data_IF_468257426208
#
_entry.id   IF_468257426208
#
_cell.length_a   1.000
_cell.length_b   1.000
_cell.length_c   1.000
_cell.angle_alpha   90.00
_cell.angle_beta   90.00
_cell.angle_gamma   90.00
#
_symmetry.space_group_name_H-M   'P 1'
#
loop_
_entity.id
_entity.type
_entity.pdbx_description
1 polymer ?
#
# COMPACT_ATOMS: atom_id res chain seq x y z
N UNK A 1 13.85 13.24 33.31
CA UNK A 1 13.90 13.28 31.74
C UNK A 1 12.82 14.70 31.97
N UNK A 2 13.26 15.88 30.63
CA UNK A 2 12.61 16.76 30.22
C UNK A 2 11.60 16.72 28.95
N UNK A 3 10.46 17.00 28.96
CA UNK A 3 9.22 16.59 27.96
C UNK A 3 10.03 17.77 26.61
N UNK A 4 9.80 17.81 26.01
CA UNK A 4 9.64 18.65 24.53
C UNK A 4 8.17 18.60 24.14
N UNK A 5 8.20 20.14 23.68
CA UNK A 5 6.86 20.32 23.12
C UNK A 5 6.57 19.22 22.26
N UNK A 6 6.93 18.67 21.04
CA UNK A 6 6.60 17.36 19.95
C UNK A 6 6.05 16.46 20.96
N UNK A 7 7.55 16.25 22.00
CA UNK A 7 6.35 14.31 22.56
C UNK A 7 4.72 14.86 23.38
N UNK A 8 5.05 15.83 23.98
CA UNK A 8 3.54 16.57 24.90
C UNK A 8 2.63 16.79 24.10
N UNK A 9 2.83 17.30 22.39
CA UNK A 9 1.53 17.76 21.85
C UNK A 9 0.69 16.13 20.80
N UNK A 10 2.06 15.48 20.84
CA UNK A 10 2.15 14.24 20.06
C UNK A 10 1.08 13.20 21.15
N UNK A 11 1.46 13.56 22.95
CA UNK A 11 0.92 12.67 23.88
C UNK A 11 -0.66 13.45 23.80
N UNK A 12 -0.26 14.57 23.73
CA UNK A 12 -2.18 15.14 24.20
C UNK A 12 -3.28 14.55 22.33
N UNK A 13 -2.37 14.56 21.70
CA UNK A 13 -3.10 14.19 20.06
C UNK A 13 -3.38 13.05 20.13
N UNK A 14 -2.64 11.97 20.56
CA UNK A 14 -2.81 10.19 20.86
C UNK A 14 -4.24 10.42 21.43
N UNK A 15 -4.40 10.71 23.03
CA UNK A 15 -5.44 10.75 23.70
C UNK A 15 -6.53 11.36 23.58
N UNK A 16 -6.51 12.22 23.27
CA UNK A 16 -7.73 13.23 23.05
C UNK A 16 -8.49 12.94 21.10
N UNK A 17 -7.48 13.07 20.29
CA UNK A 17 -7.98 12.35 19.06
C UNK A 17 -8.27 10.95 18.44
N UNK A 18 -7.43 10.48 18.49
CA UNK A 18 -6.89 9.35 18.30
C UNK A 18 -7.93 8.04 19.15
N UNK A 19 -7.86 8.04 20.70
CA UNK A 19 -8.19 7.33 21.46
C UNK A 19 -10.04 8.40 21.77
N UNK A 20 -10.37 9.48 21.98
CA UNK A 20 -11.28 10.32 22.11
C UNK A 20 -11.60 10.41 23.88
N UNK A 21 -10.31 10.17 24.55
CA UNK A 21 -10.28 10.37 25.90
C UNK A 21 -9.86 11.79 26.51
N UNK A 22 -10.59 12.30 27.35
CA UNK A 22 -10.45 14.22 27.52
C UNK A 22 -9.31 13.77 28.63
N UNK A 23 -8.59 14.70 29.35
CA UNK A 23 -8.05 14.83 30.65
C UNK A 23 -9.10 14.83 32.00
N UNK A 24 -10.02 15.43 31.49
CA UNK A 24 -10.87 14.58 33.06
C UNK A 24 -11.18 13.11 33.15
N UNK A 25 -11.07 12.43 32.08
CA UNK A 25 -11.66 10.96 31.91
C UNK A 25 -10.28 10.31 32.41
N UNK A 26 -9.11 10.65 32.41
CA UNK A 26 -7.79 10.34 33.04
C UNK A 26 -7.69 10.61 34.51
N UNK A 27 -8.59 11.40 34.78
CA UNK A 27 -8.31 11.79 36.35
C UNK A 27 -9.19 10.60 37.52
N UNK A 28 -10.43 10.44 36.33
CA UNK A 28 -11.53 9.20 37.40
C UNK A 28 -10.51 7.94 37.41
N UNK A 29 -9.62 7.96 37.06
CA UNK A 29 -8.29 6.66 37.57
C UNK A 29 -8.14 6.92 39.32
N UNK A 30 -8.08 8.49 39.83
CA UNK A 30 -7.46 8.86 40.78
C UNK A 30 -8.54 8.89 41.71
N UNK A 31 -9.74 9.05 41.12
CA UNK A 31 -11.50 9.46 42.18
C UNK A 31 -11.71 8.66 42.94
N UNK A 32 -11.21 7.33 43.47
CA UNK A 32 -11.20 6.60 44.76
C UNK A 32 -10.19 7.01 45.23
N UNK A 33 -9.33 7.96 45.20
CA UNK A 33 -8.47 8.22 46.11
C UNK A 33 -9.10 9.96 46.84
N UNK A 34 -8.32 10.37 47.98
CA UNK A 34 -8.28 11.48 48.84
C UNK A 34 -8.32 12.82 47.58
N UNK A 35 -8.87 13.76 48.34
CA UNK A 35 -9.16 15.12 47.66
C UNK A 35 -7.15 15.41 47.11
N UNK A 36 -5.99 15.13 47.97
CA UNK A 36 -4.76 16.03 47.51
C UNK A 36 -4.71 15.18 46.92
N UNK A 37 -5.10 13.28 46.58
CA UNK A 37 -4.33 12.50 45.43
C UNK A 37 -4.99 12.96 44.27
N UNK A 38 -6.06 13.46 43.74
CA UNK A 38 -6.62 14.22 42.57
C UNK A 38 -6.28 15.23 42.38
N UNK A 39 -5.64 16.20 43.02
CA UNK A 39 -5.21 17.80 42.93
C UNK A 39 -3.75 17.24 42.55
N UNK A 40 -2.98 16.43 43.40
CA UNK A 40 -1.63 15.76 42.83
C UNK A 40 -1.70 15.24 41.35
N UNK A 41 -2.65 14.62 40.82
CA UNK A 41 -2.59 13.78 39.38
C UNK A 41 -2.51 14.68 38.71
N UNK A 42 -3.93 15.93 38.88
CA UNK A 42 -4.27 17.18 37.73
C UNK A 42 -2.89 17.72 37.42
N UNK A 43 -2.17 18.04 38.61
CA UNK A 43 -1.05 18.35 38.30
C UNK A 43 -0.10 17.98 37.60
N UNK A 44 0.69 16.58 38.07
CA UNK A 44 1.50 15.48 37.57
C UNK A 44 1.17 15.18 36.07
N UNK A 45 -0.19 14.84 35.76
CA UNK A 45 -0.87 14.27 34.49
C UNK A 45 -0.79 15.38 33.89
N UNK A 46 -0.33 16.81 33.55
CA UNK A 46 -0.72 17.72 33.07
C UNK A 46 0.97 18.66 32.89
N UNK A 47 1.72 18.37 33.60
CA UNK A 47 3.07 17.92 32.84
C UNK A 47 3.70 17.34 31.83
N UNK A 48 2.84 15.89 31.70
CA UNK A 48 3.30 15.04 30.57
C UNK A 48 2.67 16.50 29.51
N UNK A 49 2.09 16.55 29.35
CA UNK A 49 1.07 17.50 28.26
C UNK A 49 1.41 19.06 27.86
N UNK A 50 2.63 19.81 29.07
CA UNK A 50 2.56 21.09 28.83
C UNK A 50 3.80 21.18 28.03
N UNK A 51 5.21 20.60 27.73
CA UNK A 51 6.01 20.59 26.87
C UNK A 51 6.93 21.23 28.35
N UNK A 52 8.44 21.01 28.47
CA UNK A 52 9.66 21.73 29.38
C UNK A 52 9.41 20.85 30.49
N UNK A 53 8.62 20.35 30.92
CA UNK A 53 8.47 19.78 32.41
C UNK A 53 9.12 18.60 32.54
N UNK A 54 9.82 18.64 33.96
CA UNK A 54 10.67 17.40 34.32
C UNK A 54 10.15 16.35 34.71
N UNK A 55 9.62 15.52 34.20
CA UNK A 55 9.15 14.01 34.00
C UNK A 55 9.86 13.01 34.55
N UNK A 56 9.33 11.52 35.62
CA UNK A 56 9.70 11.19 35.85
C UNK A 56 9.22 9.75 34.92
N UNK A 57 9.76 8.42 35.25
CA UNK A 57 9.13 6.98 34.47
C UNK A 57 8.17 6.87 35.07
N UNK A 58 7.92 6.90 36.56
CA UNK A 58 7.03 6.62 37.57
C UNK A 58 5.48 7.56 36.91
N UNK A 59 5.99 8.87 36.76
CA UNK A 59 4.67 9.70 36.18
C UNK A 59 4.52 8.93 34.83
N UNK A 60 5.31 8.60 33.56
CA UNK A 60 5.21 8.21 32.73
C UNK A 60 4.05 7.15 33.04
N UNK A 61 4.23 6.11 33.59
CA UNK A 61 3.52 5.06 34.39
C UNK A 61 2.58 5.27 34.57
N UNK A 62 2.10 6.03 35.51
CA UNK A 62 0.78 6.52 36.11
C UNK A 62 -0.14 6.93 34.92
N UNK A 63 0.64 7.62 33.98
CA UNK A 63 -0.26 8.38 32.63
C UNK A 63 -0.49 7.00 31.84
N UNK A 64 0.53 5.80 31.54
CA UNK A 64 -0.17 5.11 30.36
C UNK A 64 -1.09 4.12 31.06
N UNK A 65 -0.93 4.24 32.29
CA UNK A 65 -2.23 2.73 33.22
C UNK A 65 -3.47 3.70 33.32
N UNK A 66 -3.75 4.98 33.41
CA UNK A 66 -4.67 5.75 33.33
C UNK A 66 -5.55 5.97 32.46
N UNK A 67 -4.27 5.56 31.13
CA UNK A 67 -5.19 5.92 29.51
C UNK A 67 -5.54 4.20 29.44
N UNK A 68 -4.56 3.21 29.93
CA UNK A 68 -4.93 1.68 29.87
C UNK A 68 -6.64 1.63 30.18
N UNK A 69 -6.19 1.78 31.36
CA UNK A 69 -7.95 1.85 32.10
C UNK A 69 -8.86 2.48 31.33
N UNK A 70 -8.79 3.61 30.20
CA UNK A 70 -9.80 4.04 29.90
C UNK A 70 -10.25 3.27 28.44
N UNK A 71 -8.85 2.84 27.60
CA UNK A 71 -8.45 2.45 26.37
C UNK A 71 -8.74 0.74 26.23
N UNK A 72 -8.54 0.11 27.54
CA UNK A 72 -8.39 -0.97 27.35
C UNK A 72 -7.04 -1.46 26.69
N UNK A 73 -6.80 -2.97 26.71
CA UNK A 73 -5.23 -3.27 26.49
C UNK A 73 -4.77 -2.81 25.32
N UNK A 74 -5.31 -2.20 24.05
CA UNK A 74 -4.78 -1.89 23.17
C UNK A 74 -3.77 -0.47 23.01
N UNK A 75 -3.90 -0.07 24.06
CA UNK A 75 -2.79 1.09 24.19
C UNK A 75 -1.83 0.69 25.37
N UNK A 76 -1.38 -0.65 25.46
CA UNK A 76 -0.64 -0.76 26.53
C UNK A 76 0.73 -0.36 25.93
N UNK A 77 1.78 -0.42 26.96
CA UNK A 77 3.19 0.27 26.52
C UNK A 77 3.12 1.47 25.60
N UNK A 78 2.05 2.07 25.02
CA UNK A 78 2.35 3.08 23.88
C UNK A 78 2.88 4.55 24.45
N UNK A 79 2.93 4.83 25.79
CA UNK A 79 3.28 6.39 26.35
C UNK A 79 4.68 5.91 26.53
N UNK A 80 5.28 4.82 27.09
CA UNK A 80 6.60 4.66 27.55
C UNK A 80 7.25 4.08 25.94
N UNK A 81 6.58 3.68 24.92
CA UNK A 81 6.88 3.99 23.52
C UNK A 81 7.49 5.18 23.19
N UNK A 82 6.60 6.17 23.40
CA UNK A 82 6.84 7.47 22.32
C UNK A 82 7.58 7.63 23.37
N UNK A 83 7.61 7.77 24.56
CA UNK A 83 8.31 8.22 25.16
C UNK A 83 10.12 8.08 24.82
N UNK A 84 10.30 7.04 24.97
CA UNK A 84 11.48 5.54 24.56
C UNK A 84 12.02 6.28 22.94
N UNK A 85 10.64 6.67 21.97
CA UNK A 85 11.16 7.47 20.61
C UNK A 85 11.73 8.67 20.78
N UNK A 86 11.30 9.56 21.67
CA UNK A 86 11.98 11.13 21.73
C UNK A 86 13.17 11.14 22.55
N UNK A 87 13.32 10.08 23.90
CA UNK A 87 14.25 10.26 24.97
C UNK A 87 15.93 9.61 24.73
N UNK A 88 15.84 8.69 23.78
CA UNK A 88 16.90 7.95 23.42
C UNK A 88 17.55 8.44 22.69
N UNK A 89 19.02 8.15 22.81
CA UNK A 89 20.49 8.58 22.42
C UNK A 89 20.49 8.57 20.53
N UNK A 90 21.36 9.81 20.35
CA UNK A 90 21.18 9.99 18.85
C UNK A 90 22.31 9.66 18.31
N UNK A 91 23.33 9.08 19.20
CA UNK A 91 24.13 8.75 18.88
C UNK A 91 24.65 7.04 18.20
N UNK A 92 24.25 6.04 19.11
CA UNK A 92 23.72 4.26 19.06
C UNK A 92 22.53 4.38 17.67
N UNK A 93 21.87 5.73 17.38
CA UNK A 93 20.85 5.46 15.91
C UNK A 93 22.16 5.63 15.00
N UNK A 94 23.25 6.09 15.22
CA UNK A 94 23.79 7.02 13.67
C UNK A 94 24.91 5.40 13.36
N UNK A 95 25.50 4.59 14.63
CA UNK A 95 26.92 3.85 14.39
C UNK A 95 25.92 2.71 13.43
N UNK A 96 24.32 2.25 13.99
CA UNK A 96 23.56 1.04 13.05
C UNK A 96 23.23 1.57 11.98
N UNK A 97 23.01 2.85 11.58
CA UNK A 97 22.92 3.00 10.26
C UNK A 97 24.04 2.69 9.42
N UNK A 98 25.09 2.49 9.69
CA UNK A 98 26.01 2.73 8.83
C UNK A 98 26.32 1.03 8.35
N UNK A 99 26.27 0.29 9.63
CA UNK A 99 26.15 -1.27 9.75
C UNK A 99 25.33 -1.79 8.59
N UNK A 100 23.93 -1.38 8.79
CA UNK A 100 22.36 -1.60 8.10
C UNK A 100 22.73 -1.21 6.62
N UNK A 101 23.38 0.04 6.00
CA UNK A 101 23.54 -0.48 4.76
C UNK A 101 24.31 -1.17 3.82
N UNK A 102 25.39 -1.96 5.00
CA UNK A 102 26.42 -2.89 4.02
C UNK A 102 25.60 -4.33 3.93
N UNK A 103 24.89 -4.61 5.10
CA UNK A 103 23.93 -5.97 4.89
C UNK A 103 22.43 -5.95 3.91
N UNK A 104 22.07 -5.07 3.10
CA UNK A 104 21.08 -4.72 2.33
C UNK A 104 21.56 -6.13 0.83
N UNK A 105 21.96 -6.32 0.42
CA UNK A 105 22.60 -7.04 -0.29
C UNK A 105 22.53 -9.11 -0.64
N UNK A 106 22.25 -9.35 0.25
CA UNK A 106 22.36 -11.30 0.12
C UNK A 106 21.62 -12.09 0.67
N UNK A 107 20.32 -11.84 1.05
CA UNK A 107 19.61 -12.79 1.10
C UNK A 107 18.05 -13.42 -0.06
N UNK A 108 18.52 -14.26 -0.86
CA UNK A 108 17.36 -14.47 -1.96
C UNK A 108 16.14 -14.89 -1.53
N UNK A 109 15.72 -14.60 -0.46
CA UNK A 109 14.37 -15.43 -0.05
C UNK A 109 13.61 -14.56 0.79
N UNK A 110 14.19 -13.22 0.62
CA UNK A 110 13.73 -11.64 1.06
C UNK A 110 12.48 -10.77 0.29
N UNK A 111 12.97 -11.49 -1.02
CA UNK A 111 12.08 -10.36 -2.24
C UNK A 111 11.01 -10.23 -2.19
N UNK A 112 9.80 -10.81 -0.95
CA UNK A 112 8.91 -10.25 -0.89
C UNK A 112 8.23 -9.43 0.52
N UNK A 113 9.49 -9.47 0.89
CA UNK A 113 8.95 -8.28 2.51
C UNK A 113 9.44 -7.04 2.55
N UNK A 114 9.23 -6.18 2.93
CA UNK A 114 9.54 -5.25 3.52
C UNK A 114 10.23 -5.37 4.44
N UNK A 115 11.06 -4.44 4.80
CA UNK A 115 11.96 -4.44 6.23
C UNK A 115 11.36 -2.91 6.86
N UNK A 116 11.29 -2.82 8.24
CA UNK A 116 10.84 -1.76 8.81
C UNK A 116 11.76 -1.98 9.88
N UNK A 117 12.73 -0.78 9.34
CA UNK A 117 13.84 0.44 10.66
C UNK A 117 14.54 -0.93 11.27
N UNK A 118 14.72 -0.19 12.43
CA UNK A 118 15.37 -0.86 13.84
C UNK A 118 14.68 -0.81 15.42
N UNK A 119 14.37 -1.71 15.57
CA UNK A 119 13.47 -1.46 16.77
C UNK A 119 14.57 -0.38 18.15
N UNK A 120 14.41 0.79 18.36
CA UNK A 120 14.50 1.12 19.25
C UNK A 120 14.98 0.66 20.67
N UNK A 121 14.24 0.07 21.72
CA UNK A 121 14.60 -1.04 22.47
C UNK A 121 15.48 -2.22 22.93
N UNK A 122 15.87 -2.79 22.28
CA UNK A 122 16.43 -4.01 21.84
C UNK A 122 17.45 -3.95 21.45
N UNK A 123 18.78 -4.46 22.19
CA UNK A 123 20.10 -4.22 22.28
C UNK A 123 20.51 -5.47 21.28
N UNK A 124 19.70 -6.42 20.99
CA UNK A 124 19.73 -6.89 19.63
C UNK A 124 18.88 -6.88 18.52
N UNK A 125 19.47 -6.17 17.70
CA UNK A 125 18.35 -5.54 16.41
C UNK A 125 18.02 -6.09 15.83
N UNK A 126 16.48 -6.46 15.87
CA UNK A 126 15.90 -7.31 14.66
C UNK A 126 14.95 -6.58 13.56
N UNK A 127 15.08 -6.28 12.32
CA UNK A 127 14.56 -5.68 11.41
C UNK A 127 13.11 -6.26 11.65
N UNK A 128 11.94 -5.63 11.81
CA UNK A 128 10.71 -5.74 11.52
C UNK A 128 10.08 -6.33 10.01
N UNK A 129 10.25 -7.30 10.18
CA UNK A 129 9.67 -8.03 8.34
C UNK A 129 8.11 -7.86 8.32
N UNK A 130 7.33 -7.27 7.44
CA UNK A 130 5.72 -7.28 7.57
C UNK A 130 5.52 -7.39 6.28
N UNK A 131 4.02 -7.51 5.78
CA UNK A 131 3.36 -7.43 4.58
C UNK A 131 2.82 -6.34 4.56
N UNK A 132 2.45 -5.25 5.76
CA UNK A 132 1.66 -4.22 5.31
C UNK A 132 2.08 -3.45 6.74
N UNK A 133 2.11 -2.13 6.38
CA UNK A 133 2.48 -1.07 7.78
C UNK A 133 1.43 0.22 7.26
N UNK A 134 0.42 0.38 7.59
CA UNK A 134 -0.88 1.26 7.46
C UNK A 134 -1.12 1.96 8.69
N UNK A 135 -1.98 3.04 8.82
CA UNK A 135 -2.27 3.88 10.13
C UNK A 135 -2.84 3.08 10.51
N UNK A 136 -3.17 3.16 11.94
CA UNK A 136 -4.18 2.75 13.09
C UNK A 136 -5.34 3.84 12.83
N UNK A 137 -6.51 2.52 12.26
CA UNK A 137 -7.95 3.21 11.70
C UNK A 137 -8.22 4.22 13.06
N UNK A 138 -8.24 4.20 13.97
CA UNK A 138 -8.46 5.17 15.05
C UNK A 138 -8.02 7.00 14.71
N UNK A 139 -6.62 6.56 14.06
CA UNK A 139 -5.73 7.19 13.50
C UNK A 139 -5.95 8.27 12.02
N UNK A 140 -6.39 7.56 11.47
CA UNK A 140 -6.38 7.82 10.04
C UNK A 140 -7.11 9.45 9.51
N UNK A 141 -8.23 9.33 10.68
CA UNK A 141 -9.14 10.94 9.61
C UNK A 141 -8.41 12.08 10.77
N UNK A 142 -7.36 11.66 11.51
CA UNK A 142 -6.64 12.64 12.40
C UNK A 142 -4.88 12.86 12.21
N UNK A 143 -4.51 12.55 11.48
CA UNK A 143 -3.39 12.16 10.93
C UNK A 143 -2.79 14.07 10.33
N UNK A 144 -2.12 15.25 10.96
CA UNK A 144 -1.38 16.00 10.48
C UNK A 144 -1.43 15.44 9.26
N UNK A 145 -0.83 16.86 8.26
CA UNK A 145 0.09 17.09 7.05
C UNK A 145 1.15 16.85 6.66
N UNK A 146 1.85 17.21 8.06
CA UNK A 146 3.21 17.00 8.65
C UNK A 146 3.73 15.62 8.81
N UNK A 147 2.42 15.02 9.58
CA UNK A 147 2.57 13.87 10.05
C UNK A 147 2.80 12.41 8.41
N UNK A 148 1.77 12.77 7.71
CA UNK A 148 1.67 11.87 6.05
C UNK A 148 2.96 12.54 5.74
N UNK A 149 3.56 13.29 5.61
CA UNK A 149 4.78 13.94 4.82
C UNK A 149 5.93 13.07 5.71
N UNK A 150 6.02 12.61 7.06
CA UNK A 150 7.06 12.01 7.49
C UNK A 150 6.74 10.52 7.37
N UNK A 151 5.79 9.78 7.19
CA UNK A 151 5.43 8.62 6.72
C UNK A 151 5.68 8.62 5.39
N UNK A 152 5.67 9.65 4.32
CA UNK A 152 5.82 9.17 2.95
C UNK A 152 7.24 9.01 2.54
N UNK A 153 8.10 10.25 3.40
CA UNK A 153 9.40 10.34 3.31
C UNK A 153 10.43 8.70 4.11
N UNK A 154 9.92 8.30 4.91
CA UNK A 154 9.95 6.82 5.39
C UNK A 154 9.84 5.74 4.70
N UNK A 155 8.16 5.81 4.07
CA UNK A 155 7.70 5.18 2.90
C UNK A 155 8.85 4.82 1.73
N UNK A 156 9.59 6.39 1.20
CA UNK A 156 10.12 5.84 0.30
C UNK A 156 11.60 5.31 0.48
N UNK A 157 11.73 6.04 1.75
CA UNK A 157 13.68 5.27 2.38
C UNK A 157 13.33 3.73 2.29
N UNK A 158 11.87 3.28 2.96
CA UNK A 158 11.99 2.07 2.69
C UNK A 158 11.85 1.24 1.49
N UNK A 159 11.07 2.54 0.38
CA UNK A 159 11.01 1.17 -0.72
C UNK A 159 12.66 1.70 -1.61
N UNK A 160 13.13 2.30 -1.68
CA UNK A 160 14.58 2.88 -2.31
C UNK A 160 15.66 1.69 -1.33
N UNK A 161 15.10 0.56 -0.60
CA UNK A 161 16.02 -0.50 -0.18
C UNK A 161 15.63 -1.60 -0.42
N UNK A 162 14.58 -1.58 -1.21
CA UNK A 162 13.94 -3.27 -1.84
C UNK A 162 14.19 -3.36 -3.13
N UNK A 163 14.23 -4.80 -3.63
CA UNK A 163 13.94 -4.81 -5.06
C UNK A 163 12.93 -5.29 -5.12
N UNK A 164 11.79 -5.02 -6.42
CA UNK A 164 10.68 -5.14 -6.67
C UNK A 164 10.15 -3.93 -7.09
N UNK A 165 8.83 -4.16 -8.39
CA UNK A 165 7.59 -3.20 -8.73
C UNK A 165 7.26 -2.43 -7.73
N UNK A 166 7.47 -1.50 -7.48
CA UNK A 166 6.91 0.09 -6.96
C UNK A 166 5.46 0.09 -7.69
N UNK A 167 4.40 0.34 -7.38
CA UNK A 167 3.45 1.26 -7.92
C UNK A 167 3.04 2.42 -6.51
N UNK A 168 2.83 3.31 -7.27
CA UNK A 168 2.80 4.77 -6.74
C UNK A 168 1.32 5.44 -7.14
N UNK A 169 0.44 5.73 -6.71
CA UNK A 169 -0.54 6.82 -7.34
C UNK A 169 -0.18 7.85 -7.45
N UNK A 170 -0.73 8.35 -8.68
CA UNK A 170 0.14 9.70 -9.31
C UNK A 170 -0.14 10.39 -8.53
N UNK A 171 -1.03 10.72 -7.73
CA UNK A 171 -1.32 11.94 -7.51
C UNK A 171 -0.37 12.51 -5.97
N UNK A 172 0.42 10.94 -5.32
CA UNK A 172 1.19 11.30 -4.75
C UNK A 172 3.26 11.90 -5.47
N UNK A 173 3.23 12.00 -6.96
CA UNK A 173 4.17 11.96 -7.38
C UNK A 173 4.84 13.56 -6.94
N UNK A 174 4.15 14.24 -6.80
CA UNK A 174 3.92 16.02 -6.41
C UNK A 174 4.87 15.72 -4.73
N UNK A 175 4.40 14.97 -3.93
CA UNK A 175 5.59 14.56 -3.06
C UNK A 175 7.02 14.65 -3.16
N UNK A 176 8.45 15.02 -2.77
CA UNK A 176 9.50 15.67 -3.26
C UNK A 176 10.60 14.28 -3.00
N UNK A 177 10.32 13.12 -1.89
CA UNK A 177 10.84 11.92 -2.44
C UNK A 177 10.05 10.87 -2.54
N UNK A 178 9.01 10.75 -2.76
CA UNK A 178 8.12 9.90 -3.86
C UNK A 178 8.34 10.20 -5.24
N UNK A 179 8.03 11.47 -5.77
CA UNK A 179 8.44 11.84 -7.06
C UNK A 179 10.36 11.59 -7.74
N UNK A 180 11.06 11.30 -6.28
CA UNK A 180 12.64 11.13 -6.61
C UNK A 180 12.76 9.35 -7.12
N UNK A 181 12.00 8.27 -6.85
CA UNK A 181 11.92 6.63 -6.49
C UNK A 181 12.51 6.68 -8.02
N UNK A 182 12.24 6.90 -9.03
CA UNK A 182 12.94 6.62 -10.37
C UNK A 182 14.56 6.93 -10.21
N UNK A 183 15.23 7.69 -9.47
CA UNK A 183 16.64 8.18 -10.10
C UNK A 183 17.87 7.14 -9.69
N UNK A 184 17.72 5.95 -9.36
CA UNK A 184 18.83 5.21 -9.00
C UNK A 184 18.78 3.56 -9.69
N UNK A 185 18.32 3.27 -10.30
CA UNK A 185 18.32 2.22 -11.33
C UNK A 185 16.48 1.50 -11.87
N UNK A 186 16.29 2.36 -11.52
CA UNK A 186 14.32 1.89 -11.60
C UNK A 186 14.11 2.79 -13.12
N UNK A 187 13.09 2.09 -14.15
CA UNK A 187 12.82 2.10 -15.00
C UNK A 187 11.24 2.86 -14.43
N UNK A 188 10.92 4.24 -14.73
CA UNK A 188 9.58 4.76 -14.20
C UNK A 188 8.57 4.86 -15.23
N UNK A 189 7.17 4.19 -14.97
CA UNK A 189 6.49 4.01 -15.85
C UNK A 189 4.90 5.05 -15.68
N UNK A 190 4.19 5.50 -16.38
CA UNK A 190 3.22 5.70 -15.77
C UNK A 190 2.09 5.15 -16.74
N UNK A 191 0.69 4.53 -16.15
CA UNK A 191 -0.19 3.89 -16.41
C UNK A 191 -1.53 5.03 -15.91
N UNK A 192 -2.97 4.44 -16.38
CA UNK A 192 -4.15 5.68 -16.12
C UNK A 192 -4.23 7.10 -16.83
N UNK A 193 -3.10 7.61 -17.35
CA UNK A 193 -2.74 8.54 -17.31
C UNK A 193 -3.26 9.42 -18.57
N UNK A 194 -3.45 10.33 -18.75
CA UNK A 194 -3.24 11.38 -20.34
C UNK A 194 -1.88 11.63 -20.52
N UNK A 195 -2.04 11.56 -22.06
CA UNK A 195 -0.52 11.82 -22.36
C UNK A 195 0.43 12.54 -21.78
N UNK A 196 1.70 12.53 -21.50
CA UNK A 196 2.18 13.85 -20.71
C UNK A 196 3.55 13.87 -20.79
N UNK A 197 3.50 15.16 -22.18
CA UNK A 197 4.72 15.29 -22.60
C UNK A 197 5.45 14.50 -23.61
N UNK A 198 6.33 14.92 -24.40
CA UNK A 198 7.22 14.16 -25.35
C UNK A 198 7.90 12.82 -24.76
N UNK A 199 8.17 12.56 -23.79
CA UNK A 199 9.13 11.35 -22.73
C UNK A 199 8.87 10.29 -22.17
N UNK A 200 8.71 9.06 -22.89
CA UNK A 200 8.92 8.04 -22.42
C UNK A 200 8.21 6.84 -22.59
N UNK A 201 8.38 5.57 -23.29
CA UNK A 201 7.18 4.29 -23.14
C UNK A 201 5.88 4.64 -22.27
N UNK A 202 4.73 4.43 -22.15
CA UNK A 202 4.13 4.32 -21.70
C UNK A 202 4.00 2.84 -21.74
N UNK A 203 4.47 1.63 -21.48
CA UNK A 203 4.14 0.49 -21.29
C UNK A 203 2.89 -0.06 -21.00
N UNK A 204 2.38 -0.81 -22.01
CA UNK A 204 1.16 -1.48 -21.17
C UNK A 204 0.84 -2.36 -20.83
N UNK A 205 -0.43 -2.18 -19.60
CA UNK A 205 -0.20 -3.28 -18.83
C UNK A 205 -1.64 -4.04 -19.30
N UNK A 206 -1.34 -5.11 -19.54
CA UNK A 206 -2.51 -6.05 -19.87
C UNK A 206 -2.56 -6.82 -18.25
N UNK A 207 -4.31 -7.28 -18.14
CA UNK A 207 -4.05 -7.86 -16.88
C UNK A 207 -4.09 -9.00 -17.20
N UNK A 208 -4.42 -9.26 -18.59
CA UNK A 208 -5.21 -10.96 -19.22
C UNK A 208 -3.59 -11.52 -19.72
N UNK A 209 -2.46 -10.75 -20.10
CA UNK A 209 -1.68 -11.68 -19.61
C UNK A 209 -0.72 -12.64 -18.57
N UNK A 210 -0.25 -13.66 -19.63
CA UNK A 210 0.09 -14.40 -18.33
C UNK A 210 -1.04 -15.09 -17.49
N UNK A 211 -2.19 -14.89 -17.71
CA UNK A 211 -3.90 -16.02 -17.17
C UNK A 211 -3.51 -17.24 -17.86
N UNK A 212 -2.88 -17.84 -17.21
CA UNK A 212 -3.02 -19.54 -18.20
C UNK A 212 -4.05 -20.18 -17.28
N UNK A 213 -4.21 -19.99 -16.25
CA UNK A 213 -5.22 -21.08 -14.67
C UNK A 213 -6.09 -20.31 -14.40
N UNK A 214 -7.53 -20.70 -14.11
CA UNK A 214 -8.85 -20.51 -13.71
C UNK A 214 -8.47 -19.90 -12.85
N UNK A 215 -7.51 -20.05 -11.76
CA UNK A 215 -7.56 -20.09 -10.26
C UNK A 215 -6.58 -18.42 -10.57
N UNK A 216 -5.82 -18.35 -11.44
CA UNK A 216 -5.00 -17.35 -11.61
C UNK A 216 -5.98 -16.20 -12.34
N UNK A 217 -7.14 -16.08 -13.27
CA UNK A 217 -7.61 -15.68 -13.45
C UNK A 217 -8.83 -15.13 -12.65
N UNK A 218 -9.55 -16.24 -11.66
CA UNK A 218 -10.47 -15.56 -10.58
C UNK A 218 -9.45 -14.60 -9.65
N UNK A 219 -8.27 -14.89 -9.45
CA UNK A 219 -7.30 -13.81 -8.61
C UNK A 219 -7.47 -12.48 -9.06
N UNK A 220 -6.75 -12.47 -10.34
CA UNK A 220 -6.59 -11.23 -11.13
C UNK A 220 -7.96 -10.84 -11.59
N UNK A 221 -9.75 -11.09 -11.64
CA UNK A 221 -11.09 -10.64 -11.84
C UNK A 221 -11.53 -10.50 -10.28
N UNK A 222 -10.81 -11.13 -8.69
CA UNK A 222 -10.84 -10.82 -7.45
C UNK A 222 -10.61 -9.01 -7.25
N UNK A 223 -9.05 -9.36 -7.90
CA UNK A 223 -8.20 -8.51 -7.69
C UNK A 223 -8.68 -6.63 -8.40
N UNK A 224 -9.59 -6.62 -9.56
CA UNK A 224 -10.28 -5.96 -10.42
C UNK A 224 -11.18 -5.33 -9.85
N UNK A 225 -11.48 -5.48 -8.57
CA UNK A 225 -12.76 -5.73 -7.80
C UNK A 225 -14.52 -6.21 -8.75
N UNK A 226 -13.85 -7.45 -8.83
CA UNK A 226 -15.12 -8.13 -9.65
C UNK A 226 -16.31 -8.80 -8.36
N UNK A 227 -17.01 -8.31 -8.19
CA UNK A 227 -18.22 -8.82 -7.08
C UNK A 227 -18.21 -10.10 -7.40
N UNK A 228 -18.47 -10.44 -6.16
CA UNK A 228 -18.36 -12.10 -5.79
C UNK A 228 -18.85 -13.35 -6.69
N UNK A 229 -20.42 -12.67 -7.15
CA UNK A 229 -21.33 -13.05 -8.51
C UNK A 229 -20.66 -13.08 -10.03
N UNK A 230 -19.85 -12.25 -9.96
CA UNK A 230 -19.18 -11.71 -11.18
C UNK A 230 -17.71 -12.59 -11.65
N UNK A 231 -17.02 -12.61 -10.24
CA UNK A 231 -15.39 -13.15 -10.95
C UNK A 231 -15.75 -14.28 -11.46
N UNK A 232 -16.51 -15.25 -11.43
CA UNK A 232 -16.40 -16.27 -12.18
C UNK A 232 -16.37 -15.66 -13.89
N UNK A 233 -17.20 -15.31 -14.32
CA UNK A 233 -17.50 -15.14 -15.28
C UNK A 233 -16.36 -14.21 -16.26
N UNK A 234 -15.74 -13.00 -15.36
CA UNK A 234 -14.75 -12.35 -15.56
C UNK A 234 -13.06 -13.48 -15.75
N UNK A 235 -13.43 -14.22 -14.67
CA UNK A 235 -12.14 -15.35 -15.07
C UNK A 235 -11.90 -15.95 -16.04
N UNK A 236 -13.54 -16.38 -16.30
CA UNK A 236 -13.37 -17.10 -18.00
C UNK A 236 -13.44 -17.00 -19.43
N UNK A 237 -13.71 -15.54 -19.04
CA UNK A 237 -13.37 -14.41 -20.29
C UNK A 237 -11.39 -14.29 -20.29
N UNK A 238 -11.23 -13.86 -19.26
CA UNK A 238 -9.79 -13.78 -18.93
C UNK A 238 -8.94 -14.96 -19.77
N UNK A 239 -9.40 -15.91 -19.29
CA UNK A 239 -8.76 -17.28 -19.82
C UNK A 239 -9.08 -17.49 -21.14
N UNK A 240 -10.10 -17.32 -21.53
CA UNK A 240 -10.99 -17.52 -23.16
C UNK A 240 -10.17 -16.41 -24.25
N UNK A 241 -10.06 -15.25 -23.62
CA UNK A 241 -9.22 -14.60 -24.58
C UNK A 241 -7.73 -14.40 -24.52
N UNK A 242 -7.11 -14.97 -23.67
CA UNK A 242 -5.47 -15.50 -23.11
C UNK A 242 -5.57 -16.56 -24.58
N UNK A 243 -6.16 -17.20 -24.23
CA UNK A 243 -5.98 -18.37 -24.73
C UNK A 243 -6.15 -18.29 -26.49
N UNK A 244 -7.38 -17.45 -27.46
CA UNK A 244 -7.69 -16.77 -28.41
C UNK A 244 -6.41 -15.92 -28.97
N UNK A 245 -5.98 -15.56 -27.66
CA UNK A 245 -4.58 -14.35 -28.47
C UNK A 245 -3.38 -15.20 -28.57
N UNK A 246 -3.57 -16.21 -28.21
CA UNK A 246 -1.72 -16.95 -28.40
C UNK A 246 -1.95 -17.75 -29.22
N UNK A 247 -3.42 -18.25 -29.99
CA UNK A 247 -3.79 -18.56 -31.59
C UNK A 247 -3.31 -17.81 -32.44
N UNK A 248 -3.83 -16.36 -32.59
CA UNK A 248 -3.79 -15.14 -33.35
C UNK A 248 -2.88 -14.54 -33.27
N UNK A 249 -2.01 -14.79 -32.37
CA UNK A 249 -0.51 -14.15 -32.63
C UNK A 249 -1.03 -12.70 -31.70
N UNK A 250 -1.92 -12.20 -30.88
CA UNK A 250 -2.40 -11.09 -30.62
C UNK A 250 -2.16 -10.80 -29.55
N UNK A 251 -2.23 -9.66 -28.74
CA UNK A 251 -2.21 -9.15 -27.01
C UNK A 251 -3.55 -9.73 -26.81
N UNK A 252 -3.91 -10.24 -25.40
CA UNK A 252 -5.17 -10.63 -24.83
C UNK A 252 -5.82 -9.36 -25.06
N UNK A 253 -5.84 -8.40 -24.23
CA UNK A 253 -6.61 -7.19 -24.68
C UNK A 253 -7.20 -6.87 -25.82
N UNK A 254 -6.46 -6.81 -27.20
CA UNK A 254 -6.76 -6.61 -27.85
C UNK A 254 -7.65 -7.23 -28.37
N UNK A 255 -7.95 -8.79 -28.25
CA UNK A 255 -8.41 -9.86 -28.53
C UNK A 255 -9.92 -9.73 -27.95
N UNK A 256 -9.33 -9.44 -26.58
CA UNK A 256 -10.76 -8.83 -25.87
C UNK A 256 -11.89 -7.80 -26.25
N UNK A 257 -11.01 -6.70 -27.03
CA UNK A 257 -11.55 -6.00 -27.51
C UNK A 257 -12.53 -6.05 -28.56
N UNK A 258 -11.77 -7.04 -29.62
CA UNK A 258 -12.89 -7.49 -30.91
C UNK A 258 -13.38 -8.45 -30.64
N UNK A 259 -13.79 -9.14 -28.83
CA UNK A 259 -14.87 -10.22 -28.49
C UNK A 259 -16.32 -8.79 -28.18
N UNK A 260 -15.69 -8.02 -26.96
CA UNK A 260 -16.37 -6.75 -26.72
C UNK A 260 -17.83 -6.48 -27.85
N UNK A 261 -16.73 -6.05 -28.99
CA UNK A 261 -17.36 -5.66 -30.24
C UNK A 261 -18.67 -6.49 -31.09
N UNK A 262 -18.66 -7.69 -30.96
CA UNK A 262 -19.57 -8.52 -31.66
C UNK A 262 -19.85 -8.69 -30.11
N UNK A 263 -20.15 -8.24 -29.48
CA UNK A 263 -20.77 -8.71 -27.95
C UNK A 263 -21.02 -10.08 -27.58
N UNK A 264 -22.65 -10.78 -27.51
CA UNK A 264 -22.62 -12.11 -26.83
C UNK A 264 -22.12 -13.16 -27.65
N UNK A 265 -22.94 -12.81 -29.11
CA UNK A 265 -22.54 -13.85 -30.53
C UNK A 265 -20.77 -14.07 -30.43
N UNK A 266 -19.85 -13.20 -30.24
CA UNK A 266 -18.77 -13.41 -29.97
C UNK A 266 -17.71 -14.30 -29.31
N UNK A 267 -18.31 -13.93 -27.92
CA UNK A 267 -18.50 -14.93 -26.98
C UNK A 267 -18.56 -16.52 -27.15
N UNK A 268 -19.62 -16.92 -27.66
CA UNK A 268 -20.27 -18.41 -28.03
C UNK A 268 -19.54 -18.86 -29.20
N UNK A 269 -19.29 -17.71 -30.21
CA UNK A 269 -18.66 -17.93 -31.31
C UNK A 269 -16.88 -19.07 -30.58
N UNK A 270 -16.23 -17.83 -29.86
CA UNK A 270 -14.96 -17.97 -28.87
C UNK A 270 -15.17 -19.40 -28.40
N UNK A 271 -15.85 -19.73 -27.51
CA UNK A 271 -16.42 -20.78 -26.46
C UNK A 271 -16.50 -21.95 -27.43
N UNK A 272 -17.03 -21.94 -28.65
CA UNK A 272 -17.38 -23.03 -29.61
C UNK A 272 -16.14 -23.56 -30.45
N UNK A 273 -15.02 -22.23 -30.32
CA UNK A 273 -13.94 -22.86 -30.93
C UNK A 273 -12.54 -23.16 -29.76
N UNK A 274 -12.52 -23.12 -28.82
CA UNK A 274 -11.49 -23.36 -27.44
C UNK A 274 -12.27 -24.51 -26.56
N UNK A 275 -13.83 -24.37 -26.31
CA UNK A 275 -14.10 -25.44 -25.34
C UNK A 275 -14.44 -26.65 -25.82
N UNK A 276 -14.31 -27.69 -25.47
CA UNK A 276 -14.83 -29.02 -26.21
C UNK A 276 -16.44 -29.04 -25.99
N UNK A 277 -16.79 -29.78 -26.83
CA UNK A 277 -18.68 -29.08 -26.70
C UNK A 277 -19.30 -30.00 -25.18
N UNK A 278 -18.25 -30.76 -24.58
CA UNK A 278 -19.03 -31.53 -23.74
C UNK A 278 -18.87 -30.72 -21.92
N UNK A 279 -18.33 -29.49 -22.07
CA UNK A 279 -17.78 -28.59 -21.12
C UNK A 279 -19.11 -27.56 -20.76
N UNK A 280 -19.84 -27.27 -21.55
CA UNK A 280 -21.07 -26.31 -21.59
C UNK A 280 -21.39 -26.11 -20.12
N UNK A 281 -22.14 -26.86 -19.72
CA UNK A 281 -22.17 -26.78 -18.49
C UNK A 281 -22.11 -26.05 -17.13
N UNK A 282 -20.60 -26.00 -17.01
CA UNK A 282 -19.93 -25.68 -16.34
C UNK A 282 -19.52 -23.86 -16.83
N UNK A 283 -20.25 -23.49 -17.94
CA UNK A 283 -19.81 -22.35 -18.00
C UNK A 283 -20.71 -21.33 -17.55
N UNK A 284 -20.24 -20.04 -17.52
CA UNK A 284 -21.29 -18.59 -16.47
C UNK A 284 -21.33 -18.65 -18.48
N UNK A 285 -23.28 -17.92 -18.06
CA UNK A 285 -23.69 -17.40 -19.50
C UNK A 285 -22.65 -15.87 -20.09
N UNK A 286 -23.06 -16.14 -21.71
CA UNK A 286 -22.57 -15.38 -22.51
C UNK A 286 -22.39 -14.21 -21.99
N UNK A 287 -23.83 -13.85 -21.93
CA UNK A 287 -24.37 -12.54 -21.79
C UNK A 287 -23.73 -11.60 -20.30
N UNK A 288 -23.73 -12.69 -19.56
CA UNK A 288 -22.90 -12.23 -18.41
C UNK A 288 -21.24 -12.14 -18.24
N UNK A 289 -20.86 -13.30 -19.42
CA UNK A 289 -19.01 -12.94 -19.77
C UNK A 289 -19.32 -11.62 -20.17
N UNK A 290 -20.00 -11.27 -21.71
CA UNK A 290 -19.62 -9.97 -22.21
C UNK A 290 -19.89 -8.83 -21.03
N UNK A 291 -21.51 -8.65 -20.78
CA UNK A 291 -21.40 -7.43 -19.49
C UNK A 291 -20.26 -7.12 -18.67
N UNK A 292 -20.06 -8.69 -17.90
CA UNK A 292 -18.87 -7.94 -16.82
C UNK A 292 -17.60 -7.93 -17.41
N UNK A 293 -17.15 -8.40 -18.61
CA UNK A 293 -16.13 -7.82 -18.92
C UNK A 293 -15.69 -6.94 -19.78
N UNK A 294 -16.76 -5.94 -20.08
CA UNK A 294 -16.94 -4.60 -20.85
C UNK A 294 -17.41 -3.88 -19.14
N UNK A 295 -17.57 -4.34 -18.06
CA UNK A 295 -17.23 -3.21 -16.99
C UNK A 295 -16.16 -3.24 -16.38
N UNK A 296 -15.23 -4.49 -16.17
CA UNK A 296 -13.66 -4.47 -15.55
C UNK A 296 -12.63 -4.38 -16.74
N UNK A 297 -13.22 -4.57 -18.24
CA UNK A 297 -11.81 -4.33 -18.74
C UNK A 297 -11.50 -2.93 -19.75
N UNK A 298 -13.21 -1.95 -19.55
CA UNK A 298 -13.64 -1.46 -20.65
C UNK A 298 -12.02 0.12 -19.79
N UNK A 299 -11.95 -0.01 -18.73
CA UNK A 299 -11.37 0.59 -17.76
C UNK A 299 -9.44 0.46 -18.76
N UNK A 300 -9.25 -0.71 -18.35
CA UNK A 300 -7.69 -0.96 -18.93
C UNK A 300 -7.82 -1.08 -20.11
N UNK A 301 -8.33 -1.43 -21.21
CA UNK A 301 -8.17 -1.28 -22.62
C UNK A 301 -8.54 0.16 -23.12
N UNK A 302 -8.81 1.57 -21.83
CA UNK A 302 -8.92 2.63 -22.46
C UNK A 302 -7.44 3.29 -22.69
N UNK A 303 -6.13 2.33 -21.70
CA UNK A 303 -5.08 2.53 -21.94
C UNK A 303 -4.53 2.39 -23.26
N UNK A 304 -4.83 1.27 -24.04
CA UNK A 304 -4.13 0.73 -25.45
C UNK A 304 -4.57 2.21 -26.65
N UNK A 305 -5.86 2.18 -26.25
CA UNK A 305 -6.25 3.39 -27.21
C UNK A 305 -6.32 5.13 -27.12
N UNK A 306 -5.29 5.30 -26.28
CA UNK A 306 -5.09 6.42 -25.85
C UNK A 306 -3.36 7.01 -26.75
N UNK A 307 -2.99 5.46 -27.86
CA UNK A 307 -2.37 6.38 -28.61
C UNK A 307 -2.54 7.03 -29.88
N UNK A 308 -1.75 8.16 -30.40
CA UNK A 308 -1.63 9.24 -31.12
C UNK A 308 -2.42 8.77 -32.48
N UNK A 309 -3.82 8.61 -32.62
CA UNK A 309 -4.68 9.03 -34.26
C UNK A 309 -3.95 10.09 -34.66
N UNK A 310 -3.06 9.41 -35.71
CA UNK A 310 -2.05 10.93 -36.26
C UNK A 310 -3.54 11.19 -37.61
N UNK A 311 -4.45 12.18 -37.01
CA UNK A 311 -5.53 12.27 -38.10
C UNK A 311 -5.13 13.10 -39.29
N UNK A 312 -4.69 12.48 -39.83
CA UNK A 312 -4.21 12.94 -41.80
C UNK A 312 -5.94 13.13 -41.97
N UNK A 313 -6.25 13.70 -42.75
CA UNK A 313 -7.58 13.89 -43.15
C UNK A 313 -7.69 12.98 -44.32
N UNK A 314 -7.82 11.79 -44.16
CA UNK A 314 -8.47 11.12 -45.40
C UNK A 314 -9.50 9.59 -44.83
N UNK A 315 -10.15 9.46 -45.69
CA UNK A 315 -11.34 8.67 -45.59
C UNK A 315 -10.87 7.30 -44.78
N UNK A 316 -12.15 7.61 -43.65
CA UNK A 316 -12.34 6.46 -42.11
C UNK A 316 -12.06 5.21 -42.63
N UNK A 317 -10.72 5.04 -43.15
CA UNK A 317 -10.07 3.16 -43.06
C UNK A 317 -10.42 3.09 -41.17
N UNK A 318 -11.20 1.77 -41.59
CA UNK A 318 -10.74 1.38 -39.82
C UNK A 318 -9.64 0.90 -39.10
N UNK A 319 -8.58 1.70 -38.88
CA UNK A 319 -7.37 1.75 -38.54
C UNK A 319 -7.50 0.28 -37.34
N UNK A 320 -7.16 -1.11 -37.53
CA UNK A 320 -6.36 -1.64 -36.48
C UNK A 320 -5.36 -0.71 -35.70
N UNK A 321 -5.60 0.19 -35.28
CA UNK A 321 -3.98 0.98 -35.01
C UNK A 321 -3.89 0.10 -33.71
N UNK A 322 -3.33 -1.02 -33.63
CA UNK A 322 -2.11 -1.58 -33.19
C UNK A 322 -1.32 -0.82 -31.96
N UNK A 323 -1.47 -0.87 -30.87
CA UNK A 323 -0.14 0.00 -30.00
C UNK A 323 0.79 -0.30 -30.69
N UNK A 324 1.75 1.01 -31.22
CA UNK A 324 2.94 1.09 -31.79
C UNK A 324 3.94 0.77 -30.60
N UNK A 325 3.67 0.76 -28.98
CA UNK A 325 3.90 0.43 -28.06
C UNK A 325 4.10 -1.32 -27.32
N UNK A 326 4.94 -1.42 -26.64
CA UNK A 326 5.42 -2.90 -26.22
C UNK A 326 4.53 -3.17 -24.94
N UNK A 327 3.76 -3.95 -24.37
CA UNK A 327 3.10 -4.24 -23.15
C UNK A 327 4.04 -4.08 -22.24
N UNK A 328 4.04 -3.54 -20.95
CA UNK A 328 5.11 -4.46 -19.83
C UNK A 328 5.63 -5.77 -19.66
N UNK A 329 7.00 -5.78 -19.92
CA UNK A 329 7.31 -7.12 -19.63
C UNK A 329 7.13 -7.97 -18.72
N UNK A 330 5.69 -8.97 -18.62
CA UNK A 330 5.53 -10.14 -17.47
C UNK A 330 6.75 -10.45 -16.67
N UNK A 331 6.61 -10.63 -15.27
CA UNK A 331 7.51 -11.32 -14.68
C UNK A 331 8.76 -10.43 -13.82
N UNK A 332 9.83 -11.41 -13.77
CA UNK A 332 10.50 -10.61 -13.33
C UNK A 332 11.06 -9.37 -13.68
N UNK A 333 11.04 -9.28 -15.10
CA UNK A 333 11.54 -7.72 -15.73
C UNK A 333 10.40 -6.62 -15.03
N UNK A 334 9.08 -6.79 -14.50
CA UNK A 334 8.13 -5.77 -13.53
C UNK A 334 9.37 -5.42 -12.68
N UNK A 335 9.95 -5.94 -12.31
CA UNK A 335 10.91 -6.09 -10.34
C UNK A 335 11.51 -4.62 -10.32
N UNK A 336 12.39 -3.86 -11.55
CA UNK A 336 12.63 -2.90 -11.77
C UNK A 336 11.93 -1.62 -12.08
N UNK A 337 10.59 -1.87 -12.41
CA UNK A 337 9.98 -0.53 -12.41
C UNK A 337 9.20 0.01 -11.52
N UNK A 338 9.13 1.52 -11.33
CA UNK A 338 8.36 1.98 -10.76
C UNK A 338 7.22 2.76 -11.86
N UNK A 339 5.77 2.55 -10.92
CA UNK A 339 4.53 2.53 -11.79
C UNK A 339 4.12 3.54 -11.48
N UNK A 340 4.09 4.88 -11.91
CA UNK A 340 2.86 5.70 -11.64
C UNK A 340 1.26 5.70 -12.14
N UNK A 341 0.24 5.68 -11.35
CA UNK A 341 -1.06 5.23 -11.73
C UNK A 341 -2.03 6.03 -11.22
N UNK A 342 -2.93 6.42 -12.46
CA UNK A 342 -4.59 6.99 -11.71
C UNK A 342 -5.15 6.03 -11.49
N UNK A 343 -5.35 5.89 -10.25
CA UNK A 343 -6.68 5.27 -9.25
C UNK A 343 -7.93 4.67 -9.79
N UNK A 344 -8.37 6.14 -10.75
CA UNK A 344 -9.78 6.36 -10.85
C UNK A 344 -9.50 5.53 -12.40
N UNK A 345 -8.97 5.72 -13.07
CA UNK A 345 -8.97 5.17 -14.56
C UNK A 345 -8.39 3.17 -14.39
N UNK A 346 -7.47 2.98 -13.52
CA UNK A 346 -6.90 1.61 -13.33
C UNK A 346 -7.05 1.16 -11.72
N UNK A 347 -8.48 1.08 -11.64
CA UNK A 347 -8.90 0.48 -10.00
C UNK A 347 -8.40 -0.54 -9.59
N UNK A 348 -7.67 -1.26 -8.91
CA UNK A 348 -6.95 -2.27 -7.65
C UNK A 348 -5.60 -2.85 -9.11
N UNK A 349 -4.95 -1.62 -9.29
CA UNK A 349 -3.85 -1.89 -10.29
C UNK A 349 -2.58 -2.85 -9.16
N UNK A 350 -2.47 -2.50 -8.56
CA UNK A 350 -1.23 -2.88 -7.25
C UNK A 350 -2.03 -4.40 -6.84
N UNK A 351 -3.03 -4.78 -6.47
CA UNK A 351 -3.39 -6.20 -6.54
C UNK A 351 -3.10 -6.83 -8.11
N UNK A 352 -3.82 -6.42 -8.85
CA UNK A 352 -3.76 -7.10 -10.12
C UNK A 352 -2.14 -7.15 -10.25
N UNK A 353 -1.37 -6.36 -10.34
CA UNK A 353 0.17 -6.64 -10.58
C UNK A 353 0.91 -7.52 -9.47
N UNK A 354 0.29 -7.58 -8.00
CA UNK A 354 0.15 -8.07 -7.45
C UNK A 354 0.35 -9.94 -7.85
N UNK A 355 -0.60 -10.04 -8.19
CA UNK A 355 -1.29 -11.60 -9.20
C UNK A 355 0.07 -12.25 -9.81
N UNK A 356 0.58 -10.91 -10.95
CA UNK A 356 1.27 -11.26 -11.75
C UNK A 356 3.22 -11.39 -11.28
N UNK A 357 3.45 -10.59 -10.42
CA UNK A 357 4.88 -10.19 -9.49
C UNK A 357 4.31 -9.60 -8.29
N UNK A 358 4.97 -9.52 -7.14
CA UNK A 358 5.22 -8.69 -5.89
C UNK A 358 5.25 -7.46 -6.44
N UNK A 359 4.22 -6.77 -6.07
CA UNK A 359 3.99 -5.57 -6.11
C UNK A 359 4.04 -4.54 -4.65
N UNK A 360 4.95 -3.91 -5.06
CA UNK A 360 5.08 -2.78 -3.20
C UNK A 360 4.60 -1.73 -3.77
N UNK A 361 3.22 -1.67 -2.91
CA UNK A 361 1.99 -0.30 -3.25
C UNK A 361 2.78 0.84 -2.21
N UNK A 362 2.61 1.80 -2.67
CA UNK A 362 3.21 2.93 -1.61
C UNK A 362 2.15 4.33 -1.38
N UNK A 363 1.11 4.54 -0.91
CA UNK A 363 0.55 5.64 -0.40
C UNK A 363 0.87 6.35 0.15
N UNK A 364 0.72 7.63 0.79
CA UNK A 364 0.74 8.46 2.02
C UNK A 364 0.53 7.82 3.06
N UNK A 365 0.20 7.17 3.19
CA UNK A 365 -0.03 7.12 4.94
C UNK A 365 -0.08 5.21 4.77
N UNK A 366 0.25 4.64 3.43
CA UNK A 366 0.42 2.88 3.94
C UNK A 366 1.70 2.33 2.65
N UNK A 367 2.28 1.52 3.38
CA UNK A 367 3.19 0.51 2.38
C UNK A 367 2.90 -0.57 2.34
N UNK A 368 1.81 -1.35 1.29
CA UNK A 368 1.39 -2.36 1.41
C UNK A 368 2.46 -3.55 -0.07
N UNK A 369 2.11 -4.68 0.55
CA UNK A 369 3.05 -5.91 -0.49
C UNK A 369 1.57 -6.71 -0.82
N UNK A 370 1.10 -6.64 -2.38
CA UNK A 370 0.41 -7.22 -3.03
C UNK A 370 0.89 -8.45 -3.43
N UNK A 371 1.28 -10.03 -2.96
CA UNK A 371 1.83 -10.72 -3.50
C UNK A 371 0.97 -12.35 -2.99
N UNK A 372 1.22 -13.70 -3.62
CA UNK A 372 0.16 -14.28 -2.72
C UNK A 372 0.40 -14.87 -1.38
N UNK A 373 1.82 -14.44 -0.97
CA UNK A 373 2.30 -14.09 0.70
C UNK A 373 2.02 -13.37 1.45
N UNK A 374 1.35 -13.61 2.17
CA UNK A 374 0.38 -12.94 3.47
C UNK A 374 2.38 -12.85 4.88
N UNK A 375 2.54 -11.86 4.97
CA UNK A 375 2.90 -11.84 6.19
C UNK A 375 2.22 -11.09 7.21
N UNK A 376 2.77 -10.62 8.01
CA UNK A 376 2.37 -9.62 9.75
C UNK A 376 1.99 -8.32 8.89
N UNK A 377 0.75 -8.16 9.59
CA UNK A 377 0.23 -6.49 9.07
C UNK A 377 0.31 -5.80 10.45
N UNK A 378 0.64 -4.71 10.40
CA UNK A 378 1.38 -4.00 11.71
C UNK A 378 0.62 -2.38 11.04
N UNK A 379 0.00 -2.27 12.27
CA UNK A 379 -0.35 -0.48 12.71
C UNK A 379 0.82 0.46 12.99
N UNK A 380 0.42 1.71 12.16
CA UNK A 380 1.50 3.03 13.00
C UNK A 380 0.91 3.93 13.51
N UNK A 381 1.85 4.46 14.26
CA UNK A 381 1.65 6.05 14.82
C UNK A 381 2.66 6.94 14.18
N UNK A 382 2.39 8.06 14.14
CA UNK A 382 3.84 9.43 14.44
C UNK A 382 3.99 9.43 16.14
N UNK A 383 5.45 9.43 15.88
CA UNK A 383 6.11 9.92 17.19
C UNK A 383 6.55 11.10 17.26
N UNK A 384 6.10 12.44 16.02
CA UNK A 384 6.33 13.59 16.22
C UNK A 384 7.89 13.87 15.33
N UNK A 385 8.40 12.70 15.62
CA UNK A 385 9.97 13.23 15.01
C UNK A 385 10.22 12.13 13.60
N UNK A 386 10.63 12.48 13.01
CA UNK A 386 10.54 12.51 11.25
C UNK A 386 10.55 11.18 10.68
N UNK A 387 11.91 10.53 11.40
CA UNK A 387 12.51 9.16 10.99
C UNK A 387 11.93 8.38 12.10
N UNK A 388 11.30 8.53 12.82
CA UNK A 388 10.85 7.52 13.26
C UNK A 388 8.85 7.43 13.81
N UNK A 389 8.68 6.13 13.69
CA UNK A 389 7.34 5.74 13.88
C UNK A 389 6.88 4.71 15.30
N UNK A 390 5.47 4.74 15.59
CA UNK A 390 5.08 3.74 16.60
C UNK A 390 5.04 2.99 15.08
N UNK A 391 5.16 1.64 15.70
CA UNK A 391 4.67 -0.02 15.47
C UNK A 391 3.66 -0.44 15.95
N UNK A 392 2.91 -1.31 15.82
CA UNK A 392 1.80 -2.47 16.61
C UNK A 392 1.66 -3.45 15.69
N UNK A 393 1.48 -4.66 15.68
CA UNK A 393 1.11 -5.70 15.11
C UNK A 393 0.08 -5.69 15.24
N UNK A 394 -0.76 -6.40 13.86
CA UNK A 394 -2.38 -6.73 14.62
C UNK A 394 -2.98 -7.49 15.45
N UNK A 395 -3.57 -7.27 16.22
CA UNK A 395 -3.77 -7.92 17.60
C UNK A 395 -2.98 -7.28 18.96
N UNK A 396 -1.37 -7.25 18.58
CA UNK A 396 -0.93 -6.84 19.82
C UNK A 396 -0.84 -5.96 20.71
N UNK A 397 -0.48 -5.93 21.66
CA UNK A 397 -1.16 -4.95 22.94
C UNK A 397 0.14 -4.08 22.91
N UNK A 398 1.23 -4.81 22.40
CA UNK A 398 2.45 -4.23 22.82
C UNK A 398 3.19 -3.55 21.79
N UNK A 399 3.23 -1.75 21.90
CA UNK A 399 3.85 -0.67 20.84
C UNK A 399 5.25 -0.80 21.17
N UNK A 400 5.94 -0.45 19.89
CA UNK A 400 7.48 -0.47 19.97
C UNK A 400 7.73 0.91 18.58
N UNK A 401 8.32 1.54 19.29
CA UNK A 401 9.49 2.55 18.65
C UNK A 401 10.51 2.05 17.41
N UNK A 402 10.39 2.40 16.27
CA UNK A 402 11.22 1.89 15.43
C UNK A 402 12.03 3.11 14.46
N UNK A 403 13.02 2.83 14.01
CA UNK A 403 13.94 4.18 13.12
C UNK A 403 13.95 4.02 12.00
N UNK A 404 13.51 4.57 10.83
CA UNK A 404 13.37 4.31 9.39
C UNK A 404 14.68 4.94 8.42
N UNK A 405 15.20 4.40 8.53
CA UNK A 405 16.27 4.48 7.91
C UNK A 405 16.84 3.75 6.02
#
# INVERSE_FOLDING_TARGET
MTTTREFSETVRWIRSRVFGVSFEDLLDWFRDGDTERLTWASGALLEVETGGSQITDSLLGSYSAALQFRCGESVDSLIPALAIAHFRDRETTRALSDQLASERLHRTDIEHRFVLGAELKQPDFVPLIVSSCVPLPAAADHLAPRHIEAFADNAATIATSRNGLLVVPYTQRRRARLGRLGSRDRTTVYAGLPEHGSVNEQPLIDPLEGTTTLRQAWRVAAAMGAAPHEVAALAWVMLLTYALARRNSRTPMMLWASLDRQGPQGYEAALAEVVPANSIGYLPAVDLMWSVARRYLSGWHGEYGRTPVDASAGAPTPLDVYPSRDPLPAGSELLRHTVFYDERTLAGLPEVLGCLSPALHLSDTALTIHADIQFDRIYWLPTGIHDRILVTHDGSRTWSPILVK
#
